data_IF_275825374863
#
_entry.id   IF_275825374863
#
_cell.length_a   1.000
_cell.length_b   1.000
_cell.length_c   1.000
_cell.angle_alpha   90.00
_cell.angle_beta   90.00
_cell.angle_gamma   90.00
#
_symmetry.space_group_name_H-M   'P 1'
#
loop_
_entity.id
_entity.type
_entity.pdbx_description
1 polymer ?
#
# COMPACT_ATOMS: atom_id res chain seq x y z
N UNK A 1 5.75 9.08 8.76
CA UNK A 1 3.92 9.03 9.91
C UNK A 1 4.05 9.33 10.73
N UNK A 2 2.39 10.26 11.38
CA UNK A 2 2.57 10.82 12.54
C UNK A 2 2.16 9.19 12.94
N UNK A 3 2.09 9.32 14.69
CA UNK A 3 2.11 7.49 15.14
C UNK A 3 0.14 7.81 15.26
N UNK A 4 -0.40 8.38 15.44
CA UNK A 4 -2.27 8.59 15.50
C UNK A 4 -2.56 8.04 14.35
N UNK A 5 -1.78 8.35 12.75
CA UNK A 5 -1.86 7.54 11.45
C UNK A 5 -1.80 5.96 11.53
N UNK A 6 -0.78 5.65 12.00
CA UNK A 6 -0.60 4.42 12.63
C UNK A 6 -1.65 3.56 13.26
N UNK A 7 -1.10 3.83 14.03
CA UNK A 7 -3.02 3.49 15.40
C UNK A 7 -4.27 3.90 14.71
N UNK A 8 -4.84 4.67 13.75
CA UNK A 8 -5.74 4.63 12.45
C UNK A 8 -5.84 3.28 11.60
N UNK A 9 -4.61 3.12 10.79
CA UNK A 9 -4.42 2.03 10.59
C UNK A 9 -4.58 0.93 11.06
N UNK A 10 -4.23 0.32 11.78
CA UNK A 10 -3.79 -0.81 12.46
C UNK A 10 -5.65 -1.42 13.42
N UNK A 11 -6.71 0.25 13.67
CA UNK A 11 -7.97 0.01 14.34
C UNK A 11 -8.52 -0.35 13.25
N UNK A 12 -8.39 0.52 11.87
CA UNK A 12 -9.23 -0.03 10.76
C UNK A 12 -8.55 -1.36 9.78
N UNK A 13 -7.73 -2.54 10.36
CA UNK A 13 -7.47 -3.60 9.93
C UNK A 13 -6.60 -3.39 8.23
N UNK A 14 -5.85 -2.10 8.82
CA UNK A 14 -5.70 -1.82 7.09
C UNK A 14 -3.76 -1.97 7.21
N UNK A 15 -3.37 -1.74 7.96
CA UNK A 15 -1.64 -2.14 8.48
C UNK A 15 -1.15 -4.08 8.21
N UNK A 16 -0.64 -3.74 7.50
CA UNK A 16 0.13 -5.20 6.97
C UNK A 16 2.12 -5.36 7.45
N UNK A 17 2.25 -6.71 7.82
CA UNK A 17 3.03 -6.63 7.96
C UNK A 17 3.92 -7.91 6.94
N UNK A 18 5.16 -7.66 6.57
CA UNK A 18 5.47 -8.72 6.12
C UNK A 18 6.84 -9.61 6.58
N UNK A 19 6.47 -11.01 7.04
CA UNK A 19 7.07 -11.73 8.12
C UNK A 19 7.97 -12.76 7.57
N UNK A 20 9.81 -12.70 7.89
CA UNK A 20 10.57 -14.06 6.70
C UNK A 20 10.95 -14.40 8.19
N UNK A 21 10.59 -15.66 8.28
CA UNK A 21 11.39 -16.72 9.63
C UNK A 21 11.10 -15.53 11.32
N UNK A 22 10.15 -15.49 11.26
CA UNK A 22 9.40 -14.30 12.72
C UNK A 22 10.16 -13.24 12.52
N UNK A 23 10.86 -12.60 11.75
CA UNK A 23 10.80 -10.88 11.59
C UNK A 23 10.32 -10.15 10.82
N UNK A 24 10.42 -8.89 11.15
CA UNK A 24 9.84 -8.20 10.69
C UNK A 24 10.62 -7.42 9.56
N UNK A 25 10.12 -7.66 8.20
CA UNK A 25 11.08 -7.50 7.49
C UNK A 25 10.53 -6.22 6.13
N UNK A 26 9.09 -6.14 6.29
CA UNK A 26 8.20 -4.76 5.62
C UNK A 26 7.16 -4.84 6.58
N UNK A 27 6.34 -3.02 6.69
CA UNK A 27 5.44 -2.35 6.97
C UNK A 27 4.66 -1.69 6.22
N UNK A 28 3.58 -1.92 5.49
CA UNK A 28 2.35 -0.94 4.50
C UNK A 28 1.27 -0.85 4.78
N UNK A 29 0.67 0.23 4.53
CA UNK A 29 -1.19 -0.21 4.82
C UNK A 29 -1.38 -0.29 3.26
N UNK A 30 -2.79 -0.84 3.35
CA UNK A 30 -3.20 -1.30 1.99
C UNK A 30 -4.60 -1.22 2.21
N UNK A 31 -5.40 -0.79 1.32
CA UNK A 31 -6.53 0.34 1.45
C UNK A 31 -7.28 -0.22 0.08
N UNK A 32 -8.72 -1.17 0.51
CA UNK A 32 -9.34 -1.12 -0.94
C UNK A 32 -10.39 -0.04 -0.89
N UNK A 33 -10.77 0.30 -2.05
CA UNK A 33 -11.27 1.81 -2.48
C UNK A 33 -11.10 2.85 -2.97
N UNK A 34 -11.54 3.55 -2.97
CA UNK A 34 -11.37 4.92 -3.76
C UNK A 34 -10.42 5.82 -2.39
N UNK A 35 -9.53 6.22 -3.07
CA UNK A 35 -8.46 7.65 -2.24
C UNK A 35 -8.91 8.79 -2.60
N UNK A 36 -9.39 9.33 -1.84
CA UNK A 36 -10.17 11.22 -2.06
C UNK A 36 -9.04 12.00 -2.94
N UNK A 37 -7.85 11.63 -2.60
CA UNK A 37 -6.15 12.30 -2.83
C UNK A 37 -6.02 11.74 -4.66
N UNK A 38 -6.72 10.36 -4.86
CA UNK A 38 -6.23 10.19 -6.49
C UNK A 38 -7.62 10.31 -6.90
N UNK A 39 -9.02 11.00 -6.90
CA UNK A 39 -9.78 11.38 -7.62
C UNK A 39 -9.56 12.29 -8.72
N UNK A 40 -8.65 12.58 -8.60
CA UNK A 40 -8.01 13.73 -9.66
C UNK A 40 -6.47 13.65 -9.83
N UNK A 41 -5.83 13.53 -11.17
CA UNK A 41 -4.36 13.44 -11.38
C UNK A 41 -3.93 14.56 -12.38
N UNK A 42 -3.21 15.51 -12.45
CA UNK A 42 -2.32 16.13 -12.99
C UNK A 42 -1.71 15.50 -14.49
N UNK A 43 -1.90 16.27 -15.50
CA UNK A 43 -0.84 15.84 -16.79
C UNK A 43 -1.23 14.09 -17.00
N UNK A 44 -2.70 13.42 -16.38
CA UNK A 44 -2.42 12.08 -17.00
C UNK A 44 -3.34 11.98 -16.75
N UNK A 45 -3.97 10.64 -17.02
CA UNK A 45 -5.27 10.25 -16.62
C UNK A 45 -4.85 8.27 -15.85
N UNK A 46 -5.38 8.07 -15.55
CA UNK A 46 -5.43 6.55 -14.90
C UNK A 46 -6.19 5.23 -15.85
N UNK A 47 -4.95 4.45 -15.90
CA UNK A 47 -5.56 3.40 -17.29
C UNK A 47 -6.81 2.60 -17.00
N UNK A 48 -7.54 3.01 -15.59
CA UNK A 48 -9.19 2.57 -15.44
C UNK A 48 -9.45 3.00 -14.48
N UNK A 49 -10.59 4.04 -14.06
CA UNK A 49 -11.34 4.57 -13.30
C UNK A 49 -12.49 4.70 -12.96
N UNK A 50 -13.04 3.14 -13.40
CA UNK A 50 -14.25 2.77 -13.33
C UNK A 50 -14.29 1.92 -12.41
N UNK A 51 -13.42 0.40 -12.41
CA UNK A 51 -12.84 -0.29 -11.57
C UNK A 51 -12.37 -0.14 -9.93
N UNK A 52 -13.12 -0.83 -8.83
CA UNK A 52 -12.31 -0.67 -7.65
C UNK A 52 -11.30 -1.01 -8.06
N UNK A 53 -10.14 -0.38 -7.15
CA UNK A 53 -8.80 -0.47 -7.06
C UNK A 53 -8.35 -0.47 -5.26
N UNK A 54 -7.09 -0.91 -5.17
CA UNK A 54 -6.18 -1.18 -4.33
C UNK A 54 -5.25 -0.07 -3.68
N UNK A 55 -5.03 0.79 -2.60
CA UNK A 55 -3.93 1.29 -2.45
C UNK A 55 -3.23 0.82 -1.74
N UNK A 56 -1.33 1.19 -2.23
CA UNK A 56 -0.34 0.68 -1.52
C UNK A 56 -0.02 2.14 -0.71
N UNK A 57 -0.06 2.45 0.60
CA UNK A 57 0.72 3.55 1.29
C UNK A 57 1.91 3.16 2.13
N UNK A 58 2.61 4.17 2.69
CA UNK A 58 3.42 3.89 3.43
C UNK A 58 4.13 2.75 3.86
N UNK A 59 4.52 2.20 2.26
CA UNK A 59 5.32 0.86 2.76
C UNK A 59 7.22 1.08 3.24
N UNK A 60 7.79 0.64 3.88
CA UNK A 60 8.76 0.97 4.23
C UNK A 60 9.41 -0.86 4.31
N UNK A 61 10.53 -0.99 4.18
CA UNK A 61 11.38 -2.00 4.44
C UNK A 61 12.43 -2.06 5.44
N UNK A 62 13.02 -3.27 6.05
CA UNK A 62 14.03 -3.40 7.29
C UNK A 62 15.55 -3.18 6.33
N UNK A 63 15.38 -3.35 4.92
CA UNK A 63 16.73 -3.22 3.69
C UNK A 63 17.71 -4.39 3.90
N UNK A 64 16.84 -5.28 4.76
CA UNK A 64 17.75 -6.70 4.54
C UNK A 64 17.78 -7.92 3.96
N UNK A 65 16.66 -7.95 3.18
CA UNK A 65 16.53 -8.69 1.72
C UNK A 65 15.96 -7.86 0.32
N UNK A 66 16.48 -8.37 -0.56
CA UNK A 66 16.05 -8.06 -1.75
C UNK A 66 15.13 -8.53 -2.16
N UNK A 67 13.94 -7.80 -2.96
CA UNK A 67 12.68 -7.76 -3.71
C UNK A 67 11.12 -7.70 -2.71
N UNK A 68 11.44 -7.46 -1.04
CA UNK A 68 10.80 -7.54 -0.22
C UNK A 68 9.71 -6.32 -0.71
N UNK A 69 10.00 -4.86 -1.83
CA UNK A 69 8.52 -4.37 -2.35
C UNK A 69 7.84 -4.90 -3.10
N UNK A 70 8.64 -5.90 -3.75
CA UNK A 70 7.88 -6.70 -5.61
C UNK A 70 6.92 -7.34 -4.50
N UNK A 71 7.22 -8.87 -3.16
CA UNK A 71 6.33 -9.27 -2.69
C UNK A 71 5.02 -8.52 -1.76
N UNK A 72 5.29 -7.41 -1.76
CA UNK A 72 4.25 -7.14 -0.93
C UNK A 72 3.25 -6.17 -2.23
N UNK A 73 3.20 -5.84 -2.99
CA UNK A 73 2.81 -5.48 -4.30
C UNK A 73 2.08 -6.61 -5.24
N UNK A 74 2.93 -7.62 -5.37
CA UNK A 74 2.28 -9.21 -5.24
C UNK A 74 1.07 -9.75 -4.61
N UNK A 75 1.20 -9.47 -3.35
CA UNK A 75 0.43 -9.91 -2.39
C UNK A 75 -0.63 -8.72 -2.33
N UNK A 76 -0.48 -7.28 -2.69
CA UNK A 76 -1.58 -6.64 -3.10
C UNK A 76 -2.49 -6.61 -3.96
N UNK A 77 -2.02 -7.06 -4.83
CA UNK A 77 -2.06 -7.55 -6.39
C UNK A 77 -3.57 -8.60 -6.67
N UNK A 78 -3.08 -9.75 -5.43
CA UNK A 78 -3.86 -10.67 -5.16
C UNK A 78 -5.10 -10.33 -4.71
N UNK A 79 -4.95 -9.50 -3.84
CA UNK A 79 -6.55 -8.60 -3.35
C UNK A 79 -7.28 -7.74 -3.90
N UNK A 80 -6.90 -7.02 -5.39
CA UNK A 80 -7.54 -6.16 -5.96
C UNK A 80 -7.61 -6.24 -7.67
N UNK A 81 -8.09 -6.14 -8.22
CA UNK A 81 -7.90 -6.21 -9.94
C UNK A 81 -6.99 -5.16 -10.26
N UNK A 82 -6.98 -4.05 -9.84
CA UNK A 82 -6.15 -2.77 -10.07
C UNK A 82 -5.64 -2.31 -8.93
N UNK A 83 -4.40 -1.95 -9.01
CA UNK A 83 -2.91 -1.55 -7.66
C UNK A 83 -2.76 0.42 -8.15
N UNK A 84 -2.93 0.76 -7.51
CA UNK A 84 -2.26 2.32 -7.08
C UNK A 84 -1.34 2.44 -5.62
N UNK A 85 -0.18 3.44 -6.34
CA UNK A 85 0.99 3.85 -5.33
C UNK A 85 1.42 5.29 -6.04
N UNK A 86 1.65 6.08 -4.90
CA UNK A 86 2.93 7.03 -5.14
C UNK A 86 3.69 7.00 -4.20
N UNK A 87 4.52 7.71 -4.95
CA UNK A 87 6.07 8.03 -4.19
C UNK A 87 6.17 9.31 -3.38
N UNK A 88 5.65 9.49 -1.64
CA UNK A 88 5.95 10.39 -1.20
C UNK A 88 7.25 11.35 -1.43
N UNK A 89 7.11 12.91 -1.79
CA UNK A 89 8.13 13.48 -2.10
C UNK A 89 9.06 14.18 -0.62
#
# INVERSE_FOLDING_TARGET
PPQELLEEDIDSNRLFLYVVNGQIEAVFAFILGADPTYAAIEDGQWLDDTLPYGTVHRLASAGKHKGVGKAVLDWSMEHCQSLRADTHA
#
